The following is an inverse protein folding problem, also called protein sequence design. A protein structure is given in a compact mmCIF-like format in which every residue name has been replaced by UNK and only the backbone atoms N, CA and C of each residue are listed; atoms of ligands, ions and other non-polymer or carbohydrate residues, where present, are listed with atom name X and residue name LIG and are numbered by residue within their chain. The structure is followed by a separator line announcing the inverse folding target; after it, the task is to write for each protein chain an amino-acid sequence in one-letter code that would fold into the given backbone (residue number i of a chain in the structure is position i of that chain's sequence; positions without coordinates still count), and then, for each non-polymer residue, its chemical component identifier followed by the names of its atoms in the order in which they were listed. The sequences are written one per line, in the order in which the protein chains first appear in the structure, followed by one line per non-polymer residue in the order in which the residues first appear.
data_IF_673771276929
#
_entry.id   IF_673771276929
#
_cell.length_a   1.000
_cell.length_b   1.000
_cell.length_c   1.000
_cell.angle_alpha   90.00
_cell.angle_beta   90.00
_cell.angle_gamma   90.00
#
_symmetry.space_group_name_H-M   'P 1'
#
loop_
_entity.id
_entity.type
_entity.pdbx_description
1 polymer ?
#
# COMPACT_ATOMS: atom_id res chain seq x y z
N UNK A 1 -13.68 52.11 31.91
CA UNK A 1 -12.25 51.76 32.26
C UNK A 1 -12.70 50.33 31.94
N UNK A 2 -12.17 49.73 31.13
CA UNK A 2 -12.33 48.17 30.56
C UNK A 2 -11.37 48.25 29.72
N UNK A 3 -9.63 47.39 29.91
CA UNK A 3 -9.08 47.22 29.26
C UNK A 3 -9.35 46.00 27.98
N UNK A 4 -8.91 45.76 26.72
CA UNK A 4 -9.58 44.89 25.78
C UNK A 4 -7.82 44.45 25.85
N UNK A 5 -7.55 43.24 25.91
CA UNK A 5 -5.99 42.46 25.50
C UNK A 5 -6.67 42.10 24.37
N UNK A 6 -6.36 42.22 23.44
CA UNK A 6 -6.14 41.63 22.21
C UNK A 6 -4.66 40.92 22.01
N UNK A 7 -4.62 39.60 22.18
CA UNK A 7 -3.35 38.59 22.35
C UNK A 7 -2.86 38.62 20.38
N UNK A 8 -2.36 39.25 20.11
CA UNK A 8 -1.94 38.60 18.50
C UNK A 8 -1.08 37.78 18.50
N UNK A 9 -1.62 36.04 17.88
CA UNK A 9 -0.59 35.37 17.50
C UNK A 9 -0.03 36.09 16.58
N UNK A 10 1.21 35.74 16.68
CA UNK A 10 2.69 36.24 15.73
C UNK A 10 2.71 34.70 14.92
N UNK A 11 2.22 34.46 13.44
CA UNK A 11 2.55 33.49 12.50
C UNK A 11 4.12 33.79 12.17
N UNK A 12 5.29 32.74 12.78
CA UNK A 12 6.54 33.21 12.40
C UNK A 12 6.60 32.33 11.11
N UNK A 13 7.68 33.42 10.40
CA UNK A 13 7.82 33.36 8.62
C UNK A 13 8.84 31.81 8.65
N UNK A 14 8.30 31.22 7.62
CA UNK A 14 8.81 29.70 7.26
C UNK A 14 10.00 29.92 7.11
N UNK A 15 11.00 29.55 7.52
CA UNK A 15 12.34 29.00 7.41
C UNK A 15 11.88 27.52 6.38
N UNK A 16 13.22 27.14 5.31
CA UNK A 16 13.64 26.57 4.51
C UNK A 16 12.81 25.06 4.85
N UNK A 17 11.96 24.59 3.59
CA UNK A 17 11.61 23.41 3.18
C UNK A 17 12.40 22.01 3.07
N UNK A 18 13.00 21.80 4.12
CA UNK A 18 14.11 20.70 3.79
C UNK A 18 12.98 19.38 3.12
N UNK A 19 13.96 19.02 1.76
CA UNK A 19 13.17 17.71 1.57
C UNK A 19 13.21 16.85 2.67
N UNK A 20 11.94 16.37 2.31
CA UNK A 20 12.11 15.17 3.44
C UNK A 20 12.45 13.53 3.15
N UNK A 21 13.47 13.50 3.88
CA UNK A 21 14.41 12.03 3.78
C UNK A 21 13.70 10.79 3.10
N UNK A 22 13.66 10.01 2.17
CA UNK A 22 13.50 9.10 1.68
C UNK A 22 12.94 8.09 3.48
N UNK A 23 12.10 7.79 3.01
CA UNK A 23 11.31 6.21 4.05
C UNK A 23 12.99 5.80 4.24
N UNK A 24 13.29 5.73 5.69
CA UNK A 24 14.43 5.21 5.89
C UNK A 24 13.83 3.55 6.47
N UNK A 25 14.89 2.98 5.68
CA UNK A 25 14.21 1.45 6.40
C UNK A 25 14.63 0.97 7.54
N UNK A 26 14.98 1.80 8.52
CA UNK A 26 15.77 1.71 9.99
C UNK A 26 15.13 0.75 10.84
N UNK A 27 13.44 0.72 10.84
CA UNK A 27 12.90 -0.18 11.95
C UNK A 27 11.95 -1.63 11.48
N UNK A 28 12.59 -2.64 10.63
CA UNK A 28 12.28 -3.70 10.90
C UNK A 28 12.95 -4.50 11.55
N UNK A 29 11.86 -5.49 12.52
CA UNK A 29 12.26 -6.36 13.07
C UNK A 29 13.00 -6.95 12.06
N UNK A 30 14.28 -7.98 13.05
CA UNK A 30 14.94 -8.89 13.27
C UNK A 30 14.09 -10.35 12.58
N UNK A 31 13.64 -10.59 11.27
CA UNK A 31 12.76 -11.41 11.03
C UNK A 31 14.34 -12.65 10.90
N UNK A 32 14.17 -13.39 11.11
CA UNK A 32 15.35 -14.99 11.31
C UNK A 32 15.89 -14.73 10.13
N UNK A 33 17.54 -14.75 9.90
CA UNK A 33 18.81 -14.72 9.10
C UNK A 33 17.98 -16.11 8.48
N UNK A 34 17.76 -15.92 6.71
CA UNK A 34 17.47 -16.82 5.99
C UNK A 34 18.71 -17.73 5.71
N UNK A 35 18.90 -19.15 6.42
CA UNK A 35 19.40 -20.45 6.71
C UNK A 35 19.48 -21.15 5.12
N UNK A 36 18.88 -20.48 4.62
CA UNK A 36 18.84 -21.18 2.89
C UNK A 36 18.92 -20.23 1.99
N UNK A 37 19.06 -20.08 0.85
CA UNK A 37 18.73 -19.27 0.08
C UNK A 37 16.93 -19.99 -0.64
N UNK A 38 16.48 -18.51 -0.89
CA UNK A 38 14.92 -18.80 -0.87
C UNK A 38 14.86 -18.85 -2.70
N UNK A 39 13.84 -20.27 -2.81
CA UNK A 39 13.58 -20.88 -4.03
C UNK A 39 13.78 -19.55 -5.07
N UNK A 40 14.07 -20.20 -6.20
CA UNK A 40 14.14 -19.27 -7.49
C UNK A 40 13.18 -18.58 -8.18
N UNK A 41 12.04 -19.04 -7.58
CA UNK A 41 10.56 -18.63 -7.57
C UNK A 41 9.82 -18.38 -6.38
N UNK A 42 10.74 -18.22 -5.22
CA UNK A 42 9.92 -16.96 -4.64
C UNK A 42 9.42 -16.33 -4.93
N UNK A 43 8.36 -15.54 -4.37
CA UNK A 43 7.61 -14.21 -4.69
C UNK A 43 6.96 -13.41 -3.58
N UNK A 44 7.69 -12.37 -3.36
CA UNK A 44 7.20 -11.47 -2.45
C UNK A 44 5.83 -10.94 -3.13
N UNK A 45 4.28 -11.00 -2.73
CA UNK A 45 3.52 -10.36 -3.40
C UNK A 45 2.96 -8.73 -2.15
N UNK A 46 3.47 -8.10 -2.62
CA UNK A 46 2.40 -7.02 -1.69
C UNK A 46 0.80 -6.70 -1.68
N UNK A 47 0.20 -7.36 -0.95
CA UNK A 47 -0.64 -6.83 -0.70
C UNK A 47 -1.42 -5.50 0.04
N UNK A 48 -2.76 -5.03 -0.43
CA UNK A 48 -3.31 -3.59 -0.20
C UNK A 48 -4.23 -3.97 0.45
N UNK A 49 -4.85 -5.28 0.18
CA UNK A 49 -6.39 -5.42 1.08
C UNK A 49 -6.36 -7.33 0.12
N UNK A 50 -7.89 -7.97 1.38
CA UNK A 50 -8.00 -9.19 0.67
C UNK A 50 -8.81 -9.72 -0.45
N UNK A 51 -9.31 -8.64 -0.90
CA UNK A 51 -10.02 -8.36 -2.36
C UNK A 51 -9.22 -8.43 -3.43
N UNK A 52 -7.93 -7.26 -3.34
CA UNK A 52 -7.59 -6.83 -3.92
C UNK A 52 -6.30 -8.12 -4.35
N UNK A 53 -5.92 -8.82 -3.10
CA UNK A 53 -5.20 -10.29 -3.57
C UNK A 53 -5.28 -11.27 -4.01
N UNK A 54 -6.60 -11.87 -4.37
CA UNK A 54 -7.52 -13.39 -4.55
C UNK A 54 -6.85 -13.44 -5.85
N UNK A 55 -6.36 -12.44 -7.03
CA UNK A 55 -6.55 -12.66 -8.26
C UNK A 55 -5.22 -12.89 -8.35
N UNK A 56 -4.13 -12.02 -8.30
CA UNK A 56 -3.25 -12.08 -8.03
C UNK A 56 -1.88 -13.19 -7.36
N UNK A 57 -2.41 -13.32 -6.39
CA UNK A 57 -2.46 -14.87 -5.55
C UNK A 57 -2.54 -15.98 -6.67
N UNK A 58 -3.71 -16.05 -7.06
CA UNK A 58 -4.22 -17.17 -7.85
C UNK A 58 -3.14 -17.46 -9.19
N UNK A 59 -3.39 -16.41 -9.91
CA UNK A 59 -2.26 -16.12 -11.33
C UNK A 59 -1.11 -16.80 -11.32
N UNK A 60 -0.17 -15.72 -9.93
CA UNK A 60 1.37 -16.39 -9.80
C UNK A 60 1.33 -17.38 -9.56
N UNK A 61 0.30 -18.03 -8.53
CA UNK A 61 0.55 -19.58 -8.39
C UNK A 61 0.26 -20.73 -9.45
N UNK A 62 -0.36 -20.33 -10.41
CA UNK A 62 -0.85 -20.97 -11.45
C UNK A 62 0.68 -20.61 -12.58
N UNK A 63 1.41 -19.78 -12.04
CA UNK A 63 2.38 -19.38 -12.79
C UNK A 63 3.50 -20.20 -12.25
N UNK A 64 3.60 -20.81 -11.34
CA UNK A 64 4.85 -21.80 -10.45
C UNK A 64 5.31 -20.87 -9.55
N UNK A 65 4.98 -19.60 -9.07
CA UNK A 65 5.67 -18.62 -8.32
C UNK A 65 5.34 -19.67 -7.08
N UNK A 66 6.13 -19.51 -5.87
CA UNK A 66 6.09 -19.70 -4.59
C UNK A 66 5.79 -18.14 -3.69
N UNK A 67 4.42 -17.97 -3.57
CA UNK A 67 3.92 -16.65 -3.37
C UNK A 67 3.98 -16.61 -1.43
N UNK A 68 4.36 -15.52 -1.45
CA UNK A 68 4.32 -14.78 0.02
C UNK A 68 3.27 -13.67 0.15
N UNK A 69 2.47 -13.59 0.92
CA UNK A 69 1.44 -12.07 0.50
C UNK A 69 2.32 -11.01 1.96
N UNK A 70 2.99 -9.92 1.36
CA UNK A 70 3.06 -8.90 2.44
C UNK A 70 2.00 -7.91 2.50
N UNK A 71 1.49 -7.35 3.89
CA UNK A 71 0.62 -6.44 3.89
C UNK A 71 1.25 -5.32 4.80
N UNK A 72 1.37 -4.60 4.10
CA UNK A 72 2.60 -2.91 3.56
C UNK A 72 1.67 -1.68 3.75
N UNK A 73 0.69 -1.03 4.71
CA UNK A 73 0.26 0.04 3.93
C UNK A 73 -0.19 1.13 4.94
N UNK A 74 0.50 1.64 5.12
CA UNK A 74 0.91 2.95 5.90
C UNK A 74 0.04 4.34 5.55
N UNK A 75 -0.28 4.23 4.34
CA UNK A 75 -1.59 4.85 3.89
C UNK A 75 -3.35 4.75 4.18
N UNK A 76 -3.37 3.62 4.74
CA UNK A 76 -4.65 2.86 5.25
C UNK A 76 -4.96 3.75 6.78
N UNK A 77 -5.93 4.57 6.03
CA UNK A 77 -7.01 5.47 7.61
C UNK A 77 -8.27 5.77 7.48
N UNK A 78 -9.12 5.56 9.06
CA UNK A 78 -8.23 5.10 10.11
C UNK A 78 -8.05 4.08 10.63
N UNK A 79 -7.19 3.81 11.81
CA UNK A 79 -6.72 2.48 12.09
C UNK A 79 -7.82 1.30 12.48
N UNK A 80 -9.18 1.31 12.24
CA UNK A 80 -10.09 0.65 12.29
C UNK A 80 -10.25 0.42 10.80
N UNK A 81 -9.58 1.39 9.67
CA UNK A 81 -10.06 0.60 8.31
C UNK A 81 -8.91 0.00 8.20
N UNK A 82 -7.58 0.23 8.62
CA UNK A 82 -5.86 -0.89 8.09
C UNK A 82 -6.77 -1.32 9.55
N UNK A 83 -6.94 -2.12 10.32
CA UNK A 83 -7.36 -3.22 11.27
C UNK A 83 -8.41 -4.14 10.49
N UNK A 84 -9.45 -3.78 9.62
CA UNK A 84 -10.24 -4.27 9.10
C UNK A 84 -9.88 -4.62 7.62
N UNK A 85 -8.57 -3.43 6.79
CA UNK A 85 -8.16 -4.52 5.66
C UNK A 85 -7.27 -6.09 6.02
N UNK A 86 -6.32 -5.33 6.78
CA UNK A 86 -4.93 -6.62 7.77
C UNK A 86 -5.64 -7.94 7.81
N UNK A 87 -7.12 -7.63 8.42
CA UNK A 87 -8.02 -9.02 8.17
C UNK A 87 -8.48 -9.70 7.33
N UNK A 88 -9.37 -8.89 6.13
CA UNK A 88 -9.06 -9.54 5.44
C UNK A 88 -8.13 -10.11 4.23
N UNK A 89 -6.79 -9.22 4.67
CA UNK A 89 -5.79 -9.89 3.74
C UNK A 89 -5.16 -11.09 4.33
N UNK A 90 -5.55 -11.48 5.90
CA UNK A 90 -5.49 -12.70 6.08
C UNK A 90 -6.44 -13.71 6.16
N UNK A 91 -7.49 -13.20 6.07
CA UNK A 91 -8.34 -14.58 6.06
C UNK A 91 -8.32 -14.95 4.61
N UNK A 92 -7.88 -13.85 3.45
CA UNK A 92 -7.77 -14.46 1.99
C UNK A 92 -6.51 -15.13 2.01
N UNK A 93 -5.00 -15.30 1.78
CA UNK A 93 -3.99 -15.61 2.43
C UNK A 93 -3.95 -16.88 3.16
N UNK A 94 -5.38 -17.23 4.28
CA UNK A 94 -5.52 -18.56 4.72
C UNK A 94 -6.20 -19.26 3.84
N UNK A 95 -7.15 -18.50 3.04
CA UNK A 95 -8.25 -19.51 2.15
C UNK A 95 -7.64 -20.10 0.75
N UNK A 96 -6.51 -19.38 0.42
CA UNK A 96 -5.36 -19.76 -0.70
C UNK A 96 -4.50 -20.29 -0.17
N UNK A 97 -4.29 -20.42 0.88
CA UNK A 97 -2.83 -21.36 1.62
C UNK A 97 -1.78 -20.69 1.37
N UNK A 98 -1.63 -19.07 1.54
CA UNK A 98 -0.32 -19.22 0.83
C UNK A 98 -0.29 -18.24 2.61
N UNK A 99 1.41 -18.18 2.98
CA UNK A 99 2.07 -17.09 4.02
C UNK A 99 1.69 -16.19 4.01
N UNK A 100 1.19 -15.33 5.02
CA UNK A 100 1.41 -13.58 5.04
C UNK A 100 2.33 -12.93 5.77
N UNK A 101 2.97 -12.17 5.59
CA UNK A 101 3.80 -11.22 6.37
C UNK A 101 2.99 -10.18 6.72
N UNK A 102 2.85 -9.69 7.90
CA UNK A 102 2.24 -8.12 8.58
C UNK A 102 3.62 -7.14 8.67
N UNK A 103 3.54 -5.89 8.09
CA UNK A 103 4.40 -4.92 8.23
C UNK A 103 3.48 -3.95 9.39
N UNK A 104 3.10 -3.98 10.34
CA UNK A 104 2.25 -3.47 10.92
C UNK A 104 2.98 -2.30 11.72
N UNK A 105 4.04 -2.30 11.92
CA UNK A 105 5.41 -0.95 12.50
C UNK A 105 5.13 -0.16 11.66
N UNK A 106 5.23 0.05 10.51
CA UNK A 106 5.26 0.56 9.17
C UNK A 106 4.08 1.17 8.97
N UNK A 107 3.36 1.35 9.99
CA UNK A 107 1.61 1.95 9.88
C UNK A 107 2.09 3.45 10.93
N UNK A 108 2.52 4.20 9.92
CA UNK A 108 2.53 5.76 10.76
C UNK A 108 1.94 6.62 9.90
N UNK A 109 1.00 7.16 10.58
CA UNK A 109 -0.19 8.46 9.54
C UNK A 109 0.99 9.72 9.51
N UNK A 110 1.59 9.62 10.80
CA UNK A 110 2.12 10.96 10.92
C UNK A 110 3.03 11.37 9.72
N UNK A 111 4.07 10.40 9.47
CA UNK A 111 5.18 10.12 8.75
C UNK A 111 4.15 9.87 7.09
N UNK A 112 3.53 9.45 6.96
CA UNK A 112 2.74 9.43 5.93
C UNK A 112 1.70 10.84 5.41
N UNK A 113 1.52 11.14 6.19
CA UNK A 113 0.66 12.86 5.92
C UNK A 113 1.91 13.74 5.73
N UNK A 114 2.95 13.73 6.19
CA UNK A 114 4.13 14.63 5.85
C UNK A 114 4.62 14.01 4.69
N UNK A 115 4.82 13.71 4.26
CA UNK A 115 5.24 12.55 3.24
C UNK A 115 4.58 12.57 1.74
N UNK A 116 2.79 13.53 1.94
CA UNK A 116 2.36 13.23 1.01
C UNK A 116 2.16 15.49 1.13
N UNK A 117 2.57 15.94 2.49
CA UNK A 117 2.31 17.21 2.79
C UNK A 117 2.56 17.87 0.98
N UNK A 118 1.94 18.69 0.16
CA UNK A 118 2.27 19.88 -0.66
C UNK A 118 1.72 18.73 -2.47
N UNK A 119 1.81 17.28 -1.91
CA UNK A 119 1.08 16.31 -3.22
C UNK A 119 -0.46 16.16 -2.82
N UNK A 120 -1.43 17.27 -2.40
CA UNK A 120 -2.55 16.50 -1.98
C UNK A 120 -3.57 16.57 -2.78
N UNK A 121 -3.20 16.63 -4.19
CA UNK A 121 -3.95 15.98 -5.86
C UNK A 121 -3.62 14.48 -6.02
N UNK A 122 -4.98 13.72 -6.10
CA UNK A 122 -5.11 12.88 -7.13
C UNK A 122 -3.54 11.83 -7.93
N UNK A 123 -3.09 12.78 -8.80
CA UNK A 123 -1.85 12.54 -9.53
C UNK A 123 -0.85 12.31 -8.97
N UNK A 124 -0.13 13.54 -7.94
CA UNK A 124 0.94 13.67 -7.40
C UNK A 124 1.15 12.64 -6.39
N UNK A 125 -0.01 12.69 -5.48
CA UNK A 125 0.10 11.53 -4.08
C UNK A 125 -0.18 10.97 -4.54
N UNK A 126 -1.02 10.12 -4.94
CA UNK A 126 -1.13 8.44 -5.61
C UNK A 126 0.10 8.21 -6.27
N UNK A 127 0.71 8.37 -7.12
CA UNK A 127 2.03 8.54 -7.67
C UNK A 127 3.06 8.58 -6.19
N UNK A 128 3.24 9.21 -5.56
CA UNK A 128 4.22 8.63 -4.86
C UNK A 128 3.69 7.47 -3.94
N UNK A 129 2.64 7.44 -3.35
CA UNK A 129 2.22 6.60 -2.39
C UNK A 129 2.16 4.80 -3.25
N UNK A 130 1.92 5.03 -4.67
CA UNK A 130 2.58 4.05 -4.80
C UNK A 130 3.70 3.73 -5.07
N UNK A 131 4.63 4.26 -5.80
CA UNK A 131 5.93 3.87 -5.96
C UNK A 131 6.87 3.95 -4.50
N UNK A 132 6.12 4.34 -3.38
CA UNK A 132 7.03 4.03 -1.75
C UNK A 132 6.75 3.01 -1.50
N UNK A 133 5.39 2.31 -1.96
CA UNK A 133 5.24 0.81 -1.34
C UNK A 133 5.94 0.14 -2.39
N UNK A 134 6.12 0.45 -3.47
CA UNK A 134 6.73 -0.65 -4.56
C UNK A 134 8.51 -0.74 -4.10
N UNK A 135 8.60 0.51 -3.77
CA UNK A 135 10.11 0.60 -3.39
C UNK A 135 10.48 -0.28 -2.07
N UNK A 136 9.55 -0.30 -0.69
CA UNK A 136 9.80 -0.85 0.53
C UNK A 136 9.15 -2.21 -0.08
N UNK A 137 8.39 -2.92 -0.45
CA UNK A 137 8.35 -4.19 -1.33
C UNK A 137 9.68 -5.11 -1.79
N UNK A 138 10.73 -4.02 -2.99
CA UNK A 138 11.68 -4.39 -3.33
C UNK A 138 12.98 -4.72 -2.12
N UNK A 139 13.41 -3.35 -1.14
CA UNK A 139 13.53 -3.12 -0.49
C UNK A 139 13.65 -4.48 0.76
N UNK A 140 11.80 -4.78 0.86
CA UNK A 140 12.36 -6.27 2.17
C UNK A 140 12.06 -7.44 1.24
N UNK A 141 11.93 -7.25 -0.12
CA UNK A 141 12.27 -8.46 -0.97
C UNK A 141 13.63 -9.06 -1.20
N UNK A 142 14.69 -7.79 -0.95
CA UNK A 142 15.71 -8.15 -1.10
C UNK A 142 16.70 -8.48 0.10
N UNK A 143 16.57 -7.95 1.22
CA UNK A 143 16.55 -8.42 2.57
C UNK A 143 16.48 -9.43 3.21
N UNK A 144 15.32 -9.93 2.48
CA UNK A 144 14.61 -11.35 2.75
C UNK A 144 15.25 -12.62 1.83
N UNK A 145 15.61 -12.18 0.89
CA UNK A 145 16.26 -13.14 -0.31
C UNK A 145 15.00 -13.44 -1.28
N UNK A 146 13.96 -12.58 -1.42
CA UNK A 146 13.05 -13.32 -2.36
C UNK A 146 13.57 -12.49 -3.77
N UNK A 147 13.27 -13.98 -4.31
CA UNK A 147 14.00 -13.76 -6.22
C UNK A 147 12.70 -12.71 -7.22
N UNK A 148 11.64 -12.67 -6.54
CA UNK A 148 10.53 -12.05 -7.64
C UNK A 148 9.89 -10.97 -6.31
N UNK A 149 9.33 -9.69 -6.99
CA UNK A 149 8.31 -9.39 -6.32
C UNK A 149 7.03 -8.49 -7.32
N UNK A 150 5.95 -8.58 -6.65
CA UNK A 150 4.90 -8.18 -7.45
C UNK A 150 3.39 -7.09 -6.30
N UNK A 151 2.97 -6.85 -7.53
CA UNK A 151 1.79 -5.75 -6.25
C UNK A 151 0.54 -6.35 -6.65
N UNK A 152 -0.33 -6.25 -5.82
CA UNK A 152 -2.02 -6.40 -6.03
C UNK A 152 -2.29 -5.21 -6.37
N UNK A 153 -1.93 -4.14 -6.39
CA UNK A 153 -2.33 -2.57 -6.63
C UNK A 153 -2.40 -3.28 -8.31
N UNK A 154 -1.92 -3.97 -9.44
CA UNK A 154 -2.03 -3.77 -10.11
C UNK A 154 -3.26 -4.74 -10.82
N UNK A 155 -3.86 -5.10 -9.87
CA UNK A 155 -5.64 -5.74 -10.01
C UNK A 155 -6.59 -4.44 -10.42
N UNK A 156 -6.27 -3.41 -9.68
CA UNK A 156 -7.00 -2.44 -9.30
C UNK A 156 -7.36 -1.37 -10.38
N UNK A 157 -8.45 -1.54 -11.16
CA UNK A 157 -8.85 -0.42 -11.95
C UNK A 157 -8.60 0.56 -11.80
N UNK A 158 -8.76 1.39 -10.30
CA UNK A 158 -8.79 3.03 -9.29
C UNK A 158 -7.40 3.17 -9.52
N UNK A 159 -6.39 2.33 -9.69
CA UNK A 159 -4.90 2.55 -9.48
C UNK A 159 -3.62 3.13 -10.50
N UNK A 160 -2.92 3.89 -9.92
CA UNK A 160 -2.06 4.72 -11.36
C UNK A 160 -1.33 3.66 -12.07
N UNK A 161 -1.98 2.51 -12.84
CA UNK A 161 -0.99 1.32 -13.32
C UNK A 161 -0.17 1.18 -14.03
N UNK A 162 0.14 2.57 -14.50
CA UNK A 162 1.90 3.08 -15.50
C UNK A 162 2.57 3.50 -14.77
N UNK A 163 2.08 4.01 -13.08
CA UNK A 163 3.30 4.41 -12.23
C UNK A 163 3.63 3.04 -11.84
N UNK A 164 3.12 1.95 -11.29
CA UNK A 164 2.82 0.45 -10.54
C UNK A 164 3.83 0.19 -11.36
N UNK A 165 3.69 -0.01 -12.97
CA UNK A 165 4.55 -0.88 -13.95
C UNK A 165 5.96 -0.37 -13.81
N UNK A 166 6.17 1.08 -14.16
CA UNK A 166 7.18 1.99 -14.14
C UNK A 166 8.28 1.89 -13.36
N UNK A 167 7.91 1.72 -12.07
CA UNK A 167 8.09 1.64 -10.81
C UNK A 167 9.01 0.30 -9.93
N UNK A 168 8.22 -0.85 -10.46
CA UNK A 168 8.54 -2.08 -10.03
C UNK A 168 9.72 -2.07 -11.37
N UNK A 169 9.17 -2.10 -12.83
CA UNK A 169 10.64 -2.18 -14.04
C UNK A 169 11.73 -1.61 -13.19
N UNK A 170 11.76 -0.15 -12.91
CA UNK A 170 13.07 0.48 -12.71
C UNK A 170 13.74 -0.27 -11.57
N UNK A 171 13.11 -0.36 -10.68
CA UNK A 171 13.45 -0.88 -8.93
C UNK A 171 14.08 -2.44 -9.48
N UNK A 172 13.50 -3.25 -10.28
CA UNK A 172 13.98 -4.67 -11.06
C UNK A 172 15.41 -4.70 -11.84
N UNK A 173 15.54 -3.22 -12.35
CA UNK A 173 16.96 -3.08 -13.10
C UNK A 173 17.73 -2.40 -12.29
N UNK A 174 17.93 -2.45 -10.82
CA UNK A 174 18.81 -2.11 -10.25
C UNK A 174 20.11 -3.47 -9.75
N UNK A 175 21.19 -3.33 -9.49
CA UNK A 175 21.99 -4.31 -9.21
C UNK A 175 21.59 -5.36 -8.27
N UNK A 176 21.46 -6.47 -8.25
CA UNK A 176 21.10 -7.07 -7.16
C UNK A 176 19.85 -7.13 -6.83
N UNK A 177 19.02 -6.80 -7.06
CA UNK A 177 17.65 -6.46 -7.09
C UNK A 177 16.59 -7.51 -7.39
N UNK A 178 15.70 -8.14 -6.77
CA UNK A 178 14.57 -8.83 -7.21
C UNK A 178 13.93 -8.82 -8.73
N UNK A 179 13.70 -9.69 -8.99
CA UNK A 179 12.98 -9.85 -10.74
C UNK A 179 11.79 -9.29 -10.50
N UNK A 180 11.28 -8.23 -11.06
CA UNK A 180 9.41 -7.68 -11.37
C UNK A 180 8.75 -8.85 -11.92
N UNK A 181 7.91 -9.45 -11.29
CA UNK A 181 6.63 -10.63 -11.78
C UNK A 181 5.09 -9.43 -12.49
N UNK A 182 5.77 -8.93 -13.52
CA UNK A 182 4.56 -7.82 -13.78
C UNK A 182 3.36 -8.96 -14.64
N UNK A 183 2.17 -8.40 -13.87
CA UNK A 183 1.02 -8.84 -14.45
C UNK A 183 0.15 -7.69 -14.36
N UNK A 184 -0.96 -7.73 -15.96
CA UNK A 184 -2.00 -7.08 -15.49
C UNK A 184 -3.16 -7.84 -15.30
N UNK A 185 -3.14 -7.65 -13.91
CA UNK A 185 -4.58 -8.70 -13.44
C UNK A 185 -6.03 -7.70 -13.34
N UNK A 186 -5.93 -6.69 -14.31
CA UNK A 186 -7.54 -5.58 -14.54
C UNK A 186 -8.16 -6.44 -15.16
N UNK A 187 -7.93 -7.43 -15.79
CA UNK A 187 -8.45 -8.47 -16.75
C UNK A 187 -9.35 -9.66 -16.02
N UNK A 188 -8.77 -10.00 -14.83
CA UNK A 188 -9.58 -10.59 -13.93
C UNK A 188 -10.55 -9.95 -12.93
N UNK A 189 -10.99 -8.61 -13.23
CA UNK A 189 -11.60 -8.06 -12.37
C UNK A 189 -12.74 -8.36 -12.00
N UNK A 190 -13.76 -8.96 -12.65
CA UNK A 190 -15.22 -9.32 -12.46
C UNK A 190 -14.90 -10.98 -11.03
N UNK A 191 -14.07 -11.63 -12.30
CA UNK A 191 -13.64 -12.98 -11.17
C UNK A 191 -12.94 -13.08 -9.76
N UNK A 192 -12.52 -11.37 -9.66
CA UNK A 192 -12.02 -11.42 -8.41
C UNK A 192 -12.92 -10.93 -7.63
N UNK A 193 -13.67 -10.00 -7.77
CA UNK A 193 -15.25 -9.57 -7.00
C UNK A 193 -15.80 -10.67 -6.77
N UNK A 194 -16.57 -11.69 -7.43
CA UNK A 194 -17.10 -13.05 -7.44
C UNK A 194 -16.64 -13.46 -6.32
N UNK A 195 -15.18 -14.01 -6.77
CA UNK A 195 -14.44 -15.02 -5.73
C UNK A 195 -14.18 -14.09 -4.28
N UNK A 196 -14.15 -12.98 -4.18
CA UNK A 196 -13.93 -12.06 -3.12
C UNK A 196 -15.52 -12.17 -2.32
N UNK A 197 -16.41 -12.12 -2.60
CA UNK A 197 -17.92 -12.23 -2.20
C UNK A 197 -18.00 -13.72 -1.75
N UNK A 198 -17.44 -14.27 -2.47
CA UNK A 198 -17.60 -15.95 -2.26
C UNK A 198 -16.70 -16.32 -0.92
N UNK A 199 -15.88 -15.81 -0.91
CA UNK A 199 -14.90 -15.66 0.62
C UNK A 199 -15.66 -14.75 1.01
N UNK A 200 -16.66 -13.83 1.27
CA UNK A 200 -16.86 -13.22 2.55
C UNK A 200 -16.25 -11.98 2.99
N UNK A 201 -15.06 -11.62 2.07
CA UNK A 201 -13.89 -10.51 2.53
C UNK A 201 -14.80 -9.43 2.71
N UNK A 202 -13.93 -8.52 3.30
CA UNK A 202 -14.19 -7.05 3.97
C UNK A 202 -13.68 -6.71 2.26
N UNK A 203 -14.96 -5.74 1.85
CA UNK A 203 -14.69 -4.98 0.46
C UNK A 203 -14.62 -3.57 0.96
N UNK A 204 -13.47 -2.67 0.82
CA UNK A 204 -13.37 -1.29 0.96
C UNK A 204 -13.83 -0.80 -0.03
N UNK A 205 -14.57 0.60 0.88
CA UNK A 205 -15.84 1.69 -0.06
C UNK A 205 -14.20 2.54 -0.75
N UNK A 206 -13.39 2.55 -0.43
CA UNK A 206 -12.18 3.81 -1.19
C UNK A 206 -10.94 3.42 -0.71
N UNK A 207 -9.92 4.21 -1.29
CA UNK A 207 -8.48 3.64 -2.02
C UNK A 207 -8.02 3.39 -0.18
N UNK A 208 -7.88 4.30 0.24
CA UNK A 208 -7.56 3.74 1.93
C UNK A 208 -7.03 5.20 2.82
N UNK A 209 -6.67 6.31 2.09
CA UNK A 209 -6.00 7.62 2.85
C UNK A 209 -6.94 8.44 2.94
N UNK A 210 -7.27 9.29 3.84
CA UNK A 210 -8.16 10.15 4.41
C UNK A 210 -8.80 11.18 3.70
N UNK A 211 -7.20 11.13 2.05
CA UNK A 211 -8.13 12.13 1.58
C UNK A 211 -8.81 11.40 0.18
N UNK A 212 -8.94 9.83 -0.35
CA UNK A 212 -9.77 9.32 -0.95
C UNK A 212 -10.72 8.82 -0.04
N UNK A 213 -10.97 8.89 1.19
CA UNK A 213 -11.99 8.93 1.81
C UNK A 213 -12.92 10.19 1.62
N UNK A 214 -12.25 11.31 1.75
CA UNK A 214 -13.01 12.75 1.66
C UNK A 214 -13.37 12.78 0.22
N UNK A 215 -12.53 12.16 -1.04
CA UNK A 215 -13.18 12.36 -2.05
C UNK A 215 -14.39 11.69 -2.39
N UNK A 216 -14.51 10.33 -1.93
CA UNK A 216 -15.68 9.24 -1.98
C UNK A 216 -16.84 9.71 -1.47
N UNK A 217 -16.65 10.79 0.21
CA UNK A 217 -17.91 10.81 0.94
C UNK A 217 -18.77 12.16 0.96
N UNK A 218 -17.42 13.27 0.61
CA UNK A 218 -17.85 14.77 0.38
C UNK A 218 -19.37 15.50 -0.08
N UNK A 219 -19.20 14.35 -1.13
CA UNK A 219 -20.72 14.69 -2.22
C UNK A 219 -22.33 14.36 -1.16
N UNK A 220 -21.85 13.15 -0.16
CA UNK A 220 -22.92 12.63 0.44
C UNK A 220 -22.90 13.34 1.64
N UNK A 221 -21.74 13.70 2.29
CA UNK A 221 -22.11 14.68 3.41
C UNK A 221 -22.69 15.95 3.24
N UNK A 222 -21.95 17.18 1.88
CA UNK A 222 -23.24 17.79 1.55
C UNK A 222 -24.64 17.76 0.99
N UNK A 223 -25.06 16.90 0.81
CA UNK A 223 -26.45 16.20 0.36
C UNK A 223 -26.70 16.50 1.97
N UNK A 224 -26.36 15.76 2.55
CA UNK A 224 -27.37 15.62 4.05
C UNK A 224 -27.21 16.89 4.72
N UNK A 225 -26.29 18.36 4.17
CA UNK A 225 -26.32 19.20 4.97
C UNK A 225 -27.00 20.64 4.26
N UNK A 226 -27.55 19.95 2.65
CA UNK A 226 -28.63 20.78 2.49
C UNK A 226 -30.13 20.32 1.97
N UNK A 227 -30.42 19.15 2.91
CA UNK A 227 -31.61 18.80 3.11
C UNK A 227 -31.96 19.36 4.19
#
# INVERSE_FOLDING_TARGET
MSGNNGSSLEYGTAAGVETPAAFSAQHSPAAPAPSNAAPANSLLLHVCCGPCAVMPITRLRDEGFAVTAWFMNPNIQPLAEYLRRREAAGQCAERLGVPIIYADETWDITNWLRAVAGRDTPPARCAYCCESRMQAAFAFARQQGFAWVSSSLLYSRYQPHEVIKAAGEQLAAQEGAPGFAYRDFRADWQEGIDRSKAMELYRQPYCGCVYSEAERYQKKLLRCIKG
#
